data_IF_038627241539
#
_entry.id   IF_038627241539
#
_cell.length_a   1.000
_cell.length_b   1.000
_cell.length_c   1.000
_cell.angle_alpha   90.00
_cell.angle_beta   90.00
_cell.angle_gamma   90.00
#
_symmetry.space_group_name_H-M   'P 1'
#
loop_
_entity.id
_entity.type
_entity.pdbx_description
1 polymer ?
#
# COMPACT_ATOMS: atom_id res chain seq x y z
N UNK A 1 -61.93 -2.29 -17.97
CA UNK A 1 -60.54 -2.99 -18.17
C UNK A 1 -59.09 -2.31 -18.86
N UNK A 2 -58.77 -1.34 -17.98
CA UNK A 2 -57.64 -0.27 -18.05
C UNK A 2 -56.13 -0.80 -17.94
N UNK A 3 -56.00 -1.49 -19.20
CA UNK A 3 -54.55 -2.31 -19.71
C UNK A 3 -53.71 -1.06 -19.18
N UNK A 4 -52.66 -1.32 -17.85
CA UNK A 4 -52.09 -0.32 -18.04
C UNK A 4 -50.63 -0.56 -18.69
N UNK A 5 -50.24 0.64 -19.74
CA UNK A 5 -49.18 0.74 -20.33
C UNK A 5 -47.19 0.28 -19.16
N UNK A 6 -47.38 -0.63 -19.65
CA UNK A 6 -45.55 -0.72 -18.76
C UNK A 6 -44.49 0.11 -19.32
N UNK A 7 -44.45 0.91 -18.75
CA UNK A 7 -43.31 1.98 -18.91
C UNK A 7 -41.89 0.87 -18.73
N UNK A 8 -41.17 0.66 -19.89
CA UNK A 8 -39.83 0.18 -19.37
C UNK A 8 -38.95 1.02 -19.13
N UNK A 9 -38.79 1.41 -17.80
CA UNK A 9 -37.64 2.24 -17.39
C UNK A 9 -35.84 1.52 -18.03
N UNK A 10 -35.50 2.46 -18.68
CA UNK A 10 -34.56 2.30 -18.89
C UNK A 10 -33.37 2.36 -17.64
N UNK A 11 -32.32 1.32 -18.57
CA UNK A 11 -31.31 1.10 -17.46
C UNK A 11 -30.26 1.80 -17.34
N UNK A 12 -29.72 2.61 -16.55
CA UNK A 12 -28.68 3.60 -16.49
C UNK A 12 -27.35 3.42 -17.35
N UNK A 13 -27.09 3.91 -18.26
CA UNK A 13 -26.36 4.27 -19.35
C UNK A 13 -24.94 3.42 -18.91
N UNK A 14 -24.34 2.37 -19.30
CA UNK A 14 -23.41 1.44 -18.77
C UNK A 14 -22.25 1.82 -19.71
N UNK A 15 -21.68 3.06 -19.57
CA UNK A 15 -20.20 3.25 -20.06
C UNK A 15 -19.46 2.51 -19.41
N UNK A 16 -18.38 1.48 -19.89
CA UNK A 16 -17.49 0.90 -19.49
C UNK A 16 -16.65 1.37 -19.17
N UNK A 17 -15.81 1.47 -17.77
CA UNK A 17 -14.41 2.07 -17.16
C UNK A 17 -13.52 1.85 -17.99
N UNK A 18 -12.85 2.63 -18.77
CA UNK A 18 -12.27 2.60 -20.31
C UNK A 18 -10.35 2.80 -19.38
N UNK A 19 -9.94 2.00 -19.85
CA UNK A 19 -8.29 1.89 -19.53
C UNK A 19 -7.52 3.17 -20.47
N UNK A 20 -8.24 3.08 -21.77
CA UNK A 20 -7.95 4.17 -22.93
C UNK A 20 -8.16 5.83 -22.42
N UNK A 21 -9.34 5.77 -21.65
CA UNK A 21 -9.63 7.21 -21.10
C UNK A 21 -8.91 7.45 -19.95
N UNK A 22 -8.84 6.68 -18.91
CA UNK A 22 -7.56 7.23 -17.46
C UNK A 22 -6.94 7.35 -18.32
N UNK A 23 -6.20 7.01 -19.46
CA UNK A 23 -5.07 6.65 -19.70
C UNK A 23 -4.88 8.14 -20.81
N UNK A 24 -5.83 8.80 -21.61
CA UNK A 24 -6.03 9.62 -22.67
C UNK A 24 -4.48 11.23 -21.69
N UNK A 25 -4.83 11.45 -20.95
CA UNK A 25 -3.38 12.34 -20.10
C UNK A 25 -2.63 12.42 -19.72
N UNK A 26 -2.27 11.02 -20.13
CA UNK A 26 -0.70 10.73 -19.89
C UNK A 26 0.37 11.26 -20.84
N UNK A 27 1.06 12.27 -20.62
CA UNK A 27 2.23 12.74 -21.66
C UNK A 27 3.11 12.10 -22.30
N UNK A 28 2.65 11.96 -23.68
CA UNK A 28 3.50 11.13 -24.38
C UNK A 28 5.24 11.45 -24.40
N UNK A 29 6.10 10.87 -23.49
CA UNK A 29 7.25 11.41 -23.85
C UNK A 29 7.84 11.11 -25.62
N UNK A 30 7.81 10.59 -25.98
CA UNK A 30 8.16 10.38 -27.34
C UNK A 30 8.48 11.23 -28.39
N UNK A 31 9.09 11.58 -28.92
CA UNK A 31 9.38 12.75 -30.21
C UNK A 31 8.23 12.45 -31.44
N UNK A 32 7.46 13.53 -31.91
CA UNK A 32 6.18 13.73 -32.66
C UNK A 32 6.92 12.72 -33.83
N UNK A 33 7.89 12.43 -34.34
CA UNK A 33 8.63 11.94 -35.14
C UNK A 33 8.59 10.69 -34.94
N UNK A 34 8.04 9.33 -35.42
CA UNK A 34 8.08 8.41 -34.85
C UNK A 34 6.81 7.73 -33.98
N UNK A 35 5.44 8.38 -33.78
CA UNK A 35 4.32 8.22 -33.12
C UNK A 35 3.47 7.17 -34.21
N UNK A 36 4.06 6.12 -34.31
CA UNK A 36 2.87 4.94 -35.34
C UNK A 36 1.97 4.26 -34.93
N UNK A 37 1.84 3.82 -33.07
CA UNK A 37 1.36 3.68 -32.39
C UNK A 37 0.76 4.76 -31.08
N UNK A 38 -0.50 4.32 -30.62
CA UNK A 38 -0.90 4.87 -29.62
C UNK A 38 -0.61 4.96 -28.45
N UNK A 39 -0.25 5.92 -27.55
CA UNK A 39 0.63 5.73 -25.74
C UNK A 39 -1.16 4.91 -24.99
N UNK A 40 -1.81 5.51 -25.15
CA UNK A 40 -2.98 4.84 -24.89
C UNK A 40 -3.19 3.16 -24.96
N UNK A 41 -3.48 2.67 -26.11
CA UNK A 41 -3.10 1.79 -26.89
C UNK A 41 -1.67 0.86 -26.46
N UNK A 42 -0.74 1.49 -26.35
CA UNK A 42 0.62 0.52 -25.87
C UNK A 42 0.79 0.14 -24.58
N UNK A 43 0.14 0.85 -23.44
CA UNK A 43 -0.36 0.41 -22.08
C UNK A 43 -1.32 -0.39 -22.02
N UNK A 44 -2.41 0.09 -22.47
CA UNK A 44 -3.68 -1.31 -22.34
C UNK A 44 -3.22 -2.10 -22.64
N UNK A 45 -2.19 -2.70 -23.94
CA UNK A 45 -1.96 -4.21 -24.20
C UNK A 45 -0.72 -4.48 -23.34
N UNK A 46 0.12 -3.33 -23.10
CA UNK A 46 0.91 -3.96 -21.91
C UNK A 46 0.16 -4.71 -20.77
N UNK A 47 -0.54 -3.88 -20.43
CA UNK A 47 -1.07 -4.28 -19.03
C UNK A 47 -2.14 -5.28 -19.24
N UNK A 48 -2.54 -5.68 -20.65
CA UNK A 48 -3.58 -7.37 -20.79
C UNK A 48 -2.48 -8.32 -20.99
N UNK A 49 -1.43 -8.16 -21.28
CA UNK A 49 -0.39 -9.31 -21.33
C UNK A 49 0.02 -9.54 -20.06
N UNK A 50 0.47 -8.56 -18.93
CA UNK A 50 1.32 -8.58 -17.80
C UNK A 50 -0.19 -9.41 -16.89
N UNK A 51 -1.01 -8.65 -17.02
CA UNK A 51 -2.20 -9.56 -16.44
C UNK A 51 -2.03 -10.82 -16.69
N UNK A 52 -2.11 -11.70 -18.01
CA UNK A 52 -2.25 -12.87 -19.09
C UNK A 52 -0.76 -13.42 -18.17
N UNK A 53 0.14 -12.84 -17.71
CA UNK A 53 1.36 -13.26 -17.18
C UNK A 53 2.68 -13.49 -18.23
N UNK A 54 2.32 -12.19 -18.48
CA UNK A 54 4.02 -11.65 -19.06
C UNK A 54 4.76 -11.46 -18.41
N UNK A 55 6.02 -11.82 -18.21
CA UNK A 55 7.13 -11.25 -17.53
C UNK A 55 8.35 -10.44 -18.49
N UNK A 56 8.01 -10.57 -19.66
CA UNK A 56 9.29 -9.78 -20.47
C UNK A 56 8.75 -9.01 -21.43
N UNK A 57 9.21 -8.08 -21.93
CA UNK A 57 9.18 -7.59 -23.11
C UNK A 57 8.63 -8.46 -24.34
N UNK A 58 8.97 -9.09 -24.43
CA UNK A 58 9.00 -10.06 -25.61
C UNK A 58 7.90 -11.09 -25.65
N UNK A 59 7.36 -11.32 -24.30
CA UNK A 59 6.19 -12.38 -23.83
C UNK A 59 5.08 -11.23 -23.98
N UNK A 60 5.25 -10.09 -23.73
CA UNK A 60 4.25 -8.60 -23.78
C UNK A 60 3.78 -8.66 -25.42
N UNK A 61 4.66 -8.91 -26.54
CA UNK A 61 4.98 -8.49 -27.75
C UNK A 61 4.42 -9.57 -28.56
N UNK A 62 4.77 -10.77 -27.74
CA UNK A 62 4.06 -12.22 -28.25
C UNK A 62 2.51 -12.26 -28.09
N UNK A 63 2.16 -12.11 -26.99
CA UNK A 63 0.89 -12.00 -26.30
C UNK A 63 -0.07 -11.27 -26.78
N UNK A 64 0.68 -10.17 -27.25
CA UNK A 64 -0.51 -8.89 -28.16
C UNK A 64 -0.78 -9.41 -29.80
N UNK A 65 0.95 -10.12 -30.03
CA UNK A 65 0.54 -10.83 -31.51
C UNK A 65 -0.42 -11.90 -31.48
N UNK A 66 -0.40 -12.94 -30.58
CA UNK A 66 -1.17 -14.30 -30.13
C UNK A 66 -2.70 -13.22 -30.19
N UNK A 67 -2.96 -12.49 -29.70
CA UNK A 67 -4.29 -11.32 -29.17
C UNK A 67 -4.67 -10.22 -29.80
N UNK A 68 -4.36 -10.34 -31.07
CA UNK A 68 -4.24 -9.38 -32.03
C UNK A 68 -6.02 -9.39 -32.46
N UNK A 69 -6.52 -10.22 -32.89
CA UNK A 69 -7.82 -9.90 -33.48
C UNK A 69 -8.64 -10.15 -31.99
N UNK A 70 -8.45 -10.32 -31.23
CA UNK A 70 -9.26 -9.53 -29.92
C UNK A 70 -8.92 -8.33 -29.54
N UNK A 71 -7.94 -7.81 -29.55
CA UNK A 71 -7.71 -6.73 -29.30
C UNK A 71 -7.95 -5.53 -30.01
N UNK A 72 -8.17 -5.88 -31.33
CA UNK A 72 -8.84 -4.97 -32.19
C UNK A 72 -10.51 -4.90 -32.57
N UNK A 73 -10.93 -5.58 -31.33
CA UNK A 73 -12.89 -5.12 -31.07
C UNK A 73 -12.65 -4.08 -30.04
N UNK A 74 -11.81 -3.53 -29.51
CA UNK A 74 -11.76 -2.41 -28.56
C UNK A 74 -10.40 -1.66 -29.09
N UNK A 75 -9.43 -2.14 -29.83
CA UNK A 75 -8.04 -1.12 -29.95
C UNK A 75 -8.43 -0.60 -31.54
N UNK A 76 -7.67 0.35 -31.81
CA UNK A 76 -7.97 1.12 -33.47
C UNK A 76 -6.41 0.22 -33.73
N UNK A 77 -5.26 0.11 -32.81
CA UNK A 77 -4.03 -0.05 -33.49
C UNK A 77 -3.54 0.40 -35.06
N UNK A 78 -3.68 1.58 -35.34
CA UNK A 78 -3.29 2.20 -36.70
C UNK A 78 -1.35 1.81 -36.70
N UNK A 79 -0.99 1.08 -35.80
CA UNK A 79 0.36 0.55 -36.00
C UNK A 79 0.96 -0.51 -36.38
N UNK A 80 -0.47 -1.40 -35.68
CA UNK A 80 -0.65 -3.11 -35.09
C UNK A 80 0.05 -2.76 -33.56
N UNK A 81 0.74 -3.95 -33.22
CA UNK A 81 0.85 -4.72 -32.37
C UNK A 81 2.55 -3.97 -32.19
N UNK A 82 2.70 -3.10 -31.46
CA UNK A 82 4.08 -2.55 -31.08
C UNK A 82 5.25 -3.65 -30.81
N UNK A 83 6.63 -3.55 -31.53
CA UNK A 83 7.59 -4.60 -30.95
C UNK A 83 8.31 -4.57 -29.68
N UNK A 84 9.09 -5.35 -28.94
CA UNK A 84 9.22 -5.78 -27.74
C UNK A 84 10.27 -4.22 -27.62
N UNK A 85 11.00 -3.79 -28.18
CA UNK A 85 11.76 -2.73 -28.22
C UNK A 85 11.23 -1.37 -28.20
N UNK A 86 9.89 -1.03 -28.61
CA UNK A 86 8.86 -0.42 -28.72
C UNK A 86 8.13 0.00 -26.92
N UNK A 87 7.82 -1.33 -26.84
CA UNK A 87 7.59 -1.46 -25.19
C UNK A 87 8.36 -0.84 -24.54
N UNK A 88 9.81 -1.89 -24.20
CA UNK A 88 10.51 -0.99 -23.65
C UNK A 88 11.09 0.73 -23.37
N UNK A 89 11.24 0.90 -24.85
CA UNK A 89 11.42 2.40 -24.98
C UNK A 89 10.30 2.98 -24.65
N UNK A 90 9.13 3.24 -24.77
CA UNK A 90 7.74 3.57 -23.85
C UNK A 90 7.92 3.75 -22.25
N UNK A 91 7.91 2.98 -22.09
CA UNK A 91 7.72 2.62 -20.89
C UNK A 91 9.18 2.98 -19.92
N UNK A 92 10.71 2.93 -20.16
CA UNK A 92 11.58 3.50 -19.84
C UNK A 92 11.55 4.97 -20.11
N UNK A 93 10.75 5.45 -20.36
CA UNK A 93 10.69 7.29 -20.78
C UNK A 93 9.25 7.49 -20.44
N UNK A 94 8.02 6.97 -19.38
CA UNK A 94 7.10 7.32 -19.09
C UNK A 94 7.62 7.96 -17.92
N UNK A 95 6.83 9.06 -17.37
CA UNK A 95 6.85 9.92 -15.50
C UNK A 95 6.25 8.87 -15.15
N UNK A 96 6.88 8.24 -14.08
CA UNK A 96 6.48 7.35 -13.10
C UNK A 96 5.14 7.80 -12.50
N UNK A 97 5.13 9.13 -12.45
CA UNK A 97 4.37 9.57 -11.11
C UNK A 97 2.66 9.90 -12.01
N UNK A 98 3.11 10.42 -13.20
CA UNK A 98 1.89 10.71 -14.03
C UNK A 98 1.17 9.54 -14.45
N UNK A 99 1.89 8.53 -15.00
CA UNK A 99 1.23 6.80 -14.95
C UNK A 99 0.57 6.25 -13.36
N UNK A 100 1.42 6.33 -12.65
CA UNK A 100 0.74 5.88 -11.32
C UNK A 100 -0.55 6.75 -11.38
N UNK A 101 -0.57 7.75 -11.21
CA UNK A 101 -1.78 8.88 -11.34
C UNK A 101 -3.06 7.89 -12.05
N UNK A 102 -2.66 8.04 -13.56
CA UNK A 102 -3.50 7.33 -14.46
C UNK A 102 -4.26 6.04 -14.05
N UNK A 103 -3.06 5.49 -13.58
CA UNK A 103 -3.31 3.95 -13.59
C UNK A 103 -4.24 3.67 -11.70
N UNK A 104 -3.95 4.69 -10.98
CA UNK A 104 -4.56 4.69 -9.79
C UNK A 104 -6.12 5.08 -10.11
N UNK A 105 -6.80 6.15 -10.95
CA UNK A 105 -8.33 6.54 -11.55
C UNK A 105 -8.69 5.53 -12.04
N UNK A 106 -7.81 4.85 -12.74
CA UNK A 106 -8.48 3.92 -13.88
C UNK A 106 -8.87 2.86 -12.55
N UNK A 107 -7.84 2.27 -12.05
CA UNK A 107 -8.36 1.17 -10.92
C UNK A 107 -9.62 1.76 -9.69
N UNK A 108 -9.58 3.18 -9.13
CA UNK A 108 -10.55 3.18 -8.27
C UNK A 108 -11.82 3.25 -9.12
N UNK A 109 -12.07 3.88 -10.29
CA UNK A 109 -13.15 3.67 -11.29
C UNK A 109 -13.93 2.40 -11.31
N UNK A 110 -12.89 1.30 -11.72
CA UNK A 110 -13.18 -0.33 -12.05
C UNK A 110 -13.25 -0.68 -10.59
N UNK A 111 -12.76 -0.36 -9.33
CA UNK A 111 -13.42 -1.01 -8.25
C UNK A 111 -15.32 -0.35 -7.85
N UNK A 112 -15.21 1.24 -7.76
CA UNK A 112 -16.64 1.57 -7.66
C UNK A 112 -17.19 1.17 -8.49
N UNK A 113 -17.37 0.72 -9.70
CA UNK A 113 -18.07 -0.20 -10.37
C UNK A 113 -18.80 -1.22 -10.27
N UNK A 114 -17.67 -1.82 -9.92
CA UNK A 114 -17.96 -3.22 -9.37
C UNK A 114 -18.35 -3.22 -7.67
N UNK A 115 -18.56 -2.23 -7.09
CA UNK A 115 -19.54 -2.19 -6.01
C UNK A 115 -18.51 -2.70 -4.74
N UNK A 116 -17.20 -2.30 -4.84
CA UNK A 116 -15.89 -2.10 -3.94
C UNK A 116 -15.43 -1.12 -4.20
N UNK A 117 -16.48 -0.63 -2.96
CA UNK A 117 -16.03 0.80 -2.29
C UNK A 117 -14.40 0.81 -1.96
N UNK A 118 -13.38 1.52 -2.03
CA UNK A 118 -12.36 1.91 -1.45
C UNK A 118 -12.54 2.52 -0.25
N UNK A 119 -13.64 3.30 0.10
CA UNK A 119 -13.94 3.07 1.09
C UNK A 119 -15.59 4.49 1.14
N UNK A 120 -16.88 4.17 1.16
CA UNK A 120 -17.42 5.29 2.45
C UNK A 120 -18.74 4.36 2.33
N UNK A 121 -19.42 3.61 3.99
CA UNK A 121 -20.10 3.13 4.24
C UNK A 121 -20.32 4.57 5.65
N UNK A 122 -21.39 5.14 5.90
CA UNK A 122 -21.48 5.77 6.70
C UNK A 122 -22.27 5.09 8.42
N UNK A 123 -21.34 5.70 8.96
CA UNK A 123 -20.19 6.21 9.67
C UNK A 123 -19.00 5.41 8.65
N UNK A 124 -18.09 6.50 8.15
CA UNK A 124 -16.75 6.28 7.31
C UNK A 124 -15.85 5.41 8.19
N UNK A 125 -15.89 3.82 7.53
CA UNK A 125 -15.00 2.82 7.84
C UNK A 125 -13.67 3.46 7.25
N UNK A 126 -12.77 3.56 8.90
CA UNK A 126 -11.20 3.71 8.82
C UNK A 126 -10.74 2.82 7.87
N UNK A 127 -9.96 3.14 6.76
CA UNK A 127 -9.53 2.58 5.03
C UNK A 127 -7.88 2.15 5.96
N UNK A 128 -7.05 1.30 6.20
CA UNK A 128 -6.00 0.87 6.82
C UNK A 128 -4.84 0.78 5.40
N UNK A 129 -4.69 1.74 5.03
CA UNK A 129 -3.09 1.42 4.48
C UNK A 129 -1.87 1.37 5.46
N UNK A 130 -1.27 0.48 4.73
CA UNK A 130 0.49 0.25 4.85
C UNK A 130 1.20 0.59 3.84
N UNK A 131 2.16 1.77 4.38
CA UNK A 131 3.26 2.07 3.45
C UNK A 131 4.45 1.26 4.21
N UNK A 132 5.63 0.67 3.48
CA UNK A 132 6.40 -0.17 3.12
C UNK A 132 7.23 0.04 2.40
N UNK A 133 9.08 0.51 2.91
CA UNK A 133 9.99 0.10 2.15
C UNK A 133 10.80 -0.99 1.72
N UNK A 134 10.69 -1.77 0.58
CA UNK A 134 11.03 -3.05 0.56
C UNK A 134 12.31 -2.75 -0.69
N UNK A 135 13.25 -3.47 -0.77
CA UNK A 135 14.25 -3.47 -1.63
C UNK A 135 14.01 -4.76 -2.69
N UNK A 136 14.45 -4.10 -3.89
CA UNK A 136 13.89 -4.97 -5.23
C UNK A 136 15.27 -5.68 -5.63
N UNK A 137 16.09 -6.78 -4.67
CA UNK A 137 17.21 -7.25 -4.45
C UNK A 137 17.44 -8.06 -6.14
N UNK A 138 16.28 -8.35 -7.15
CA UNK A 138 16.84 -9.24 -8.02
C UNK A 138 16.79 -7.99 -9.17
N UNK A 139 16.92 -6.84 -9.07
CA UNK A 139 16.89 -5.68 -9.82
C UNK A 139 18.56 -5.07 -9.43
N UNK A 140 19.44 -5.97 -8.69
CA UNK A 140 20.95 -5.21 -8.50
C UNK A 140 21.81 -6.09 -9.73
N UNK A 141 22.55 -5.02 -10.80
CA UNK A 141 22.95 -5.66 -11.82
C UNK A 141 24.57 -5.45 -11.55
N UNK A 142 25.11 -6.48 -10.77
CA UNK A 142 26.41 -6.45 -10.37
C UNK A 142 27.58 -5.96 -11.95
N UNK A 143 27.20 -6.55 -12.70
CA UNK A 143 27.90 -6.12 -14.31
C UNK A 143 28.03 -4.52 -14.09
N UNK A 144 26.70 -3.32 -13.66
CA UNK A 144 26.86 -2.11 -14.05
C UNK A 144 27.21 -1.07 -12.61
N UNK A 145 27.33 -1.75 -11.35
CA UNK A 145 27.50 -1.08 -10.17
C UNK A 145 26.05 -0.08 -9.57
N UNK A 146 25.20 -0.94 -10.15
CA UNK A 146 23.61 -0.61 -10.04
C UNK A 146 23.15 -1.44 -8.11
N UNK A 147 22.84 -0.82 -7.45
CA UNK A 147 22.38 -1.14 -6.22
C UNK A 147 20.94 -1.71 -5.98
N UNK A 148 20.46 -2.70 -5.34
CA UNK A 148 19.20 -3.08 -5.79
C UNK A 148 18.29 -1.61 -5.49
N UNK A 149 17.17 -1.49 -6.28
CA UNK A 149 16.04 -0.56 -6.47
C UNK A 149 15.83 -0.70 -5.41
N UNK A 150 15.47 0.79 -4.02
CA UNK A 150 14.39 0.55 -3.06
C UNK A 150 13.24 1.37 -3.64
N UNK A 151 12.24 1.01 -3.21
CA UNK A 151 10.52 0.88 -3.61
C UNK A 151 9.57 1.15 -2.21
N UNK A 152 9.19 2.30 -1.67
CA UNK A 152 7.98 2.83 -1.16
C UNK A 152 7.00 2.51 -1.45
N UNK A 153 5.71 1.64 -1.12
CA UNK A 153 4.90 1.17 -1.45
C UNK A 153 4.13 1.64 -0.32
N UNK A 154 2.65 1.94 -1.19
CA UNK A 154 1.45 2.14 -0.41
C UNK A 154 0.35 0.74 -0.90
N UNK A 155 0.13 0.44 0.31
CA UNK A 155 -1.27 -0.84 -0.06
C UNK A 155 -2.14 -0.74 0.94
N UNK A 156 -3.37 -0.43 0.08
CA UNK A 156 -4.66 -1.24 0.54
C UNK A 156 -4.83 -2.17 1.14
N UNK A 157 -4.86 -2.16 2.58
CA UNK A 157 -5.15 -3.48 3.21
C UNK A 157 -5.96 -4.57 3.15
N UNK A 158 -7.58 -4.26 2.89
CA UNK A 158 -8.92 -3.99 2.96
C UNK A 158 -9.00 -4.65 1.25
N UNK A 159 -8.18 -4.00 0.27
CA UNK A 159 -8.62 -4.55 -1.21
C UNK A 159 -7.48 -5.34 -1.81
N UNK A 160 -6.31 -5.25 -0.85
CA UNK A 160 -4.97 -6.09 -1.37
C UNK A 160 -4.27 -5.51 -2.97
N UNK A 161 -4.58 -4.32 -2.88
CA UNK A 161 -4.08 -3.49 -3.62
C UNK A 161 -3.03 -2.39 -3.42
N UNK A 162 -1.33 -2.79 -4.59
CA UNK A 162 -1.02 -1.10 -4.72
C UNK A 162 -1.29 -0.12 -4.98
N UNK A 163 -1.83 1.36 -3.94
CA UNK A 163 -1.87 2.00 -4.53
C UNK A 163 -1.01 2.94 -5.15
N UNK A 164 0.20 3.27 -4.76
CA UNK A 164 1.10 3.89 -5.53
C UNK A 164 2.59 2.98 -4.97
N UNK A 165 3.70 3.46 -5.90
CA UNK A 165 5.16 3.07 -5.33
C UNK A 165 6.06 4.20 -6.01
N UNK A 166 7.21 5.00 -4.92
CA UNK A 166 8.00 5.43 -5.30
C UNK A 166 9.18 4.96 -5.11
N UNK A 167 10.02 4.81 -6.63
CA UNK A 167 11.10 4.31 -6.61
C UNK A 167 12.38 5.10 -5.63
N UNK A 168 13.07 4.09 -4.91
CA UNK A 168 14.19 5.27 -3.84
C UNK A 168 15.67 4.76 -4.21
N UNK A 169 16.57 5.33 -4.34
CA UNK A 169 18.29 5.18 -4.29
C UNK A 169 18.61 4.31 -3.48
N UNK A 170 18.21 4.86 -2.17
CA UNK A 170 18.96 3.81 -0.98
C UNK A 170 17.78 3.95 -0.01
N UNK A 171 18.01 2.93 0.95
CA UNK A 171 17.35 2.79 2.05
C UNK A 171 16.51 4.30 3.04
N UNK A 172 18.25 4.90 2.92
CA UNK A 172 17.80 6.22 3.36
C UNK A 172 16.73 7.26 2.70
N UNK A 173 16.33 7.44 1.57
CA UNK A 173 15.77 7.81 0.63
C UNK A 173 14.70 7.28 0.72
N UNK A 174 13.79 6.57 1.12
CA UNK A 174 13.09 5.91 1.60
C UNK A 174 12.20 7.44 2.43
N UNK A 175 12.87 7.95 3.34
CA UNK A 175 12.04 8.83 4.08
C UNK A 175 11.45 9.94 3.61
N UNK A 176 12.72 10.29 2.44
CA UNK A 176 12.44 11.45 1.08
C UNK A 176 11.30 11.15 0.06
N UNK A 177 11.37 10.18 0.26
CA UNK A 177 9.66 9.65 -0.79
C UNK A 177 8.67 9.02 -0.25
N UNK A 178 8.25 9.12 1.20
CA UNK A 178 7.72 9.54 1.78
C UNK A 178 6.32 10.75 1.17
N UNK A 179 6.91 11.62 1.40
CA UNK A 179 5.82 13.37 1.18
C UNK A 179 5.44 12.76 -0.42
N UNK A 180 6.10 12.34 -1.37
CA UNK A 180 5.96 12.56 -2.42
C UNK A 180 5.15 11.09 -2.79
N UNK A 181 5.21 9.90 -2.21
CA UNK A 181 3.82 9.39 -1.93
C UNK A 181 2.74 9.26 -1.61
N UNK A 182 2.51 10.18 -0.21
CA UNK A 182 1.67 10.41 0.37
C UNK A 182 0.49 11.46 -0.92
N UNK A 183 1.53 12.19 -1.32
CA UNK A 183 1.31 13.33 -2.77
C UNK A 183 0.02 12.30 -3.65
N UNK A 184 0.30 11.15 -3.91
CA UNK A 184 -0.55 10.21 -4.57
C UNK A 184 -1.75 9.33 -3.94
N UNK A 185 -2.12 9.68 -3.02
CA UNK A 185 -2.96 9.04 -2.08
C UNK A 185 -4.48 10.10 -1.69
N UNK A 186 -5.31 8.91 -1.65
CA UNK A 186 -6.42 10.18 -0.76
C UNK A 186 -6.26 9.67 0.56
N UNK A 187 -5.93 10.33 1.46
CA UNK A 187 -5.71 9.57 2.81
C UNK A 187 -6.95 10.32 3.75
N UNK A 188 -8.35 10.82 3.27
CA UNK A 188 -9.41 11.12 3.48
C UNK A 188 -9.75 9.79 4.44
N UNK A 189 -10.13 9.66 6.14
CA UNK A 189 -10.56 8.31 6.61
C UNK A 189 -9.68 7.64 6.32
N UNK A 190 -8.51 7.62 6.17
CA UNK A 190 -6.94 6.42 5.90
C UNK A 190 -6.75 6.32 7.11
N UNK A 191 -6.15 5.06 7.76
CA UNK A 191 -5.41 4.82 8.98
C UNK A 191 -4.13 4.57 8.11
N UNK A 192 -3.23 5.52 7.95
CA UNK A 192 -1.87 4.96 7.53
C UNK A 192 -0.71 4.24 8.54
N UNK A 193 -0.44 3.27 8.02
CA UNK A 193 0.18 2.13 8.72
C UNK A 193 1.75 2.84 8.36
N UNK A 194 2.88 3.30 9.01
CA UNK A 194 4.27 3.31 8.74
C UNK A 194 5.57 2.21 9.32
N UNK A 195 6.26 2.08 8.77
CA UNK A 195 7.33 1.54 9.88
C UNK A 195 8.27 2.44 10.21
N UNK A 196 9.37 2.14 11.66
CA UNK A 196 9.86 2.39 12.58
C UNK A 196 10.71 3.89 11.78
N UNK A 197 11.20 3.62 10.28
CA UNK A 197 11.86 4.34 9.16
C UNK A 197 11.53 5.56 9.02
N UNK A 198 9.81 5.83 8.73
CA UNK A 198 8.94 6.72 8.67
C UNK A 198 8.47 7.30 9.97
N UNK A 199 8.72 6.90 10.60
CA UNK A 199 7.90 7.62 12.34
C UNK A 199 8.66 8.83 11.78
N UNK A 200 8.17 10.07 11.72
CA UNK A 200 8.91 11.43 11.67
C UNK A 200 7.17 12.56 11.62
N UNK A 201 7.80 13.32 12.13
CA UNK A 201 6.68 14.34 12.70
C UNK A 201 5.79 14.86 11.64
N UNK A 202 6.76 15.42 10.98
CA UNK A 202 6.50 16.49 9.45
C UNK A 202 5.34 15.01 8.70
N UNK A 203 5.84 13.63 8.68
CA UNK A 203 5.08 12.90 8.08
C UNK A 203 3.77 12.19 8.34
N UNK A 204 3.77 12.52 10.07
CA UNK A 204 2.64 12.86 10.93
C UNK A 204 1.49 13.41 10.50
N UNK A 205 2.37 15.02 10.27
CA UNK A 205 1.38 16.28 10.42
C UNK A 205 1.06 16.11 8.65
N UNK A 206 1.77 15.29 8.02
CA UNK A 206 0.77 15.36 6.71
C UNK A 206 -0.29 14.77 5.86
N UNK A 207 0.02 13.25 6.71
CA UNK A 207 -0.88 12.88 7.02
C UNK A 207 -2.24 13.13 7.64
N UNK A 208 -2.43 13.40 8.95
CA UNK A 208 -3.23 14.21 9.90
C UNK A 208 -3.98 15.66 8.91
N UNK A 209 -3.04 16.32 8.25
CA UNK A 209 -3.38 17.69 7.43
C UNK A 209 -4.51 17.51 6.52
N UNK A 210 -4.22 16.08 6.03
CA UNK A 210 -5.22 15.67 4.69
C UNK A 210 -6.45 14.94 5.28
N UNK A 211 -6.54 15.00 6.67
CA UNK A 211 -7.47 13.91 6.96
C UNK A 211 -7.76 12.41 7.00
N UNK A 212 -6.34 12.03 7.26
CA UNK A 212 -5.70 10.85 7.63
C UNK A 212 -5.85 10.38 9.31
N UNK A 213 -5.54 9.46 9.51
CA UNK A 213 -4.92 9.00 10.79
C UNK A 213 -3.57 8.39 10.54
N UNK A 214 -2.85 7.97 11.46
CA UNK A 214 -1.77 7.40 11.65
C UNK A 214 -1.24 6.37 12.38
N UNK A 215 0.00 5.41 12.37
CA UNK A 215 -0.12 4.60 13.04
C UNK A 215 1.21 4.43 12.82
N UNK A 216 2.18 4.85 13.42
CA UNK A 216 3.91 5.26 13.59
C UNK A 216 4.42 4.11 14.14
N UNK A 217 5.46 3.19 13.87
CA UNK A 217 6.45 2.06 14.44
C UNK A 217 7.25 2.80 15.64
N UNK A 218 7.63 3.26 16.57
CA UNK A 218 8.41 3.50 17.05
C UNK A 218 9.87 2.80 17.81
N UNK A 219 10.70 2.68 17.41
CA UNK A 219 12.51 2.69 17.46
C UNK A 219 13.24 3.30 18.07
N UNK A 220 14.29 2.71 18.04
CA UNK A 220 15.68 3.71 18.37
C UNK A 220 16.15 4.95 17.62
N UNK A 221 14.94 4.87 16.17
CA UNK A 221 15.82 6.15 15.37
C UNK A 221 14.62 7.62 16.37
N UNK A 222 13.82 6.79 17.53
CA UNK A 222 13.25 7.77 18.23
C UNK A 222 13.28 7.64 19.65
N UNK A 223 14.34 8.00 20.33
CA UNK A 223 14.69 7.11 21.42
C UNK A 223 13.69 7.48 22.69
N UNK A 224 13.66 8.89 22.94
CA UNK A 224 13.15 9.52 23.88
C UNK A 224 11.54 9.29 23.96
N UNK A 225 10.99 9.16 22.58
CA UNK A 225 9.23 8.62 22.16
C UNK A 225 9.57 6.93 22.78
N UNK A 226 10.54 6.33 22.33
CA UNK A 226 10.42 4.83 22.16
C UNK A 226 10.69 4.40 24.17
N UNK A 227 11.13 5.38 25.16
CA UNK A 227 11.30 5.10 26.27
C UNK A 227 9.66 5.47 27.48
N UNK A 228 9.95 6.73 26.78
CA UNK A 228 8.36 7.32 27.26
C UNK A 228 7.09 6.21 26.94
N UNK A 229 6.79 5.51 25.62
CA UNK A 229 5.80 4.56 25.34
C UNK A 229 6.07 3.21 26.30
N UNK A 230 7.54 3.22 26.42
CA UNK A 230 7.87 1.86 27.53
C UNK A 230 7.59 2.10 28.94
N UNK A 231 7.66 3.28 29.61
CA UNK A 231 7.61 3.73 30.69
C UNK A 231 5.91 4.09 31.11
N UNK A 232 5.20 4.52 30.42
CA UNK A 232 3.81 4.40 30.29
C UNK A 232 3.39 3.40 29.99
N UNK A 233 3.84 2.17 29.67
CA UNK A 233 3.15 1.38 30.20
C UNK A 233 3.58 0.12 31.12
N UNK A 234 4.77 0.14 31.64
CA UNK A 234 5.14 -0.49 32.66
C UNK A 234 4.34 0.69 34.04
N UNK A 235 4.34 2.05 34.05
CA UNK A 235 3.37 2.16 34.79
C UNK A 235 2.36 2.11 34.86
N UNK A 236 1.50 1.56 33.63
CA UNK A 236 -0.35 1.37 33.89
C UNK A 236 0.01 -0.25 33.93
N UNK A 237 0.65 -0.79 33.89
CA UNK A 237 0.76 -2.29 34.46
C UNK A 237 1.11 -2.67 35.84
N UNK A 238 1.72 -2.16 36.30
CA UNK A 238 2.21 -1.53 37.67
C UNK A 238 1.12 -1.15 38.51
N UNK A 239 0.39 -0.49 38.08
CA UNK A 239 -1.19 0.25 38.72
C UNK A 239 -2.00 -1.05 39.09
N UNK A 240 -1.83 -1.97 38.41
CA UNK A 240 -3.10 -3.45 38.55
C UNK A 240 -4.91 -3.29 37.75
N UNK A 241 -5.13 -2.46 38.07
CA UNK A 241 -6.22 -1.74 37.19
C UNK A 241 -5.88 -0.59 35.96
N UNK A 242 -5.95 -1.16 34.80
CA UNK A 242 -5.81 -0.49 34.05
C UNK A 242 -7.01 0.84 33.77
N UNK A 243 -7.05 1.90 33.76
CA UNK A 243 -8.29 2.58 33.57
C UNK A 243 -9.02 2.73 32.63
N UNK A 244 -10.29 3.45 32.19
CA UNK A 244 -11.06 3.84 30.44
C UNK A 244 -9.86 3.78 29.74
N UNK A 245 -8.86 4.23 29.62
CA UNK A 245 -7.96 4.60 28.44
C UNK A 245 -7.18 3.52 28.35
N UNK A 246 -7.11 2.30 28.58
CA UNK A 246 -6.42 1.08 28.57
C UNK A 246 -7.24 -0.05 28.23
N UNK A 247 -6.59 -0.43 27.07
CA UNK A 247 -7.68 -2.03 26.21
C UNK A 247 -6.45 -2.67 25.87
N UNK A 248 -7.18 -4.15 25.95
CA UNK A 248 -6.12 -4.99 25.68
C UNK A 248 -6.41 -6.08 24.72
N UNK A 249 -6.00 -6.63 23.61
CA UNK A 249 -6.55 -7.42 22.73
C UNK A 249 -5.33 -8.90 22.75
N UNK A 250 -5.90 -9.96 23.06
CA UNK A 250 -5.06 -10.98 22.80
C UNK A 250 -5.59 -12.10 21.95
N UNK A 251 -4.28 -12.55 20.76
CA UNK A 251 -4.69 -13.87 19.92
C UNK A 251 -3.63 -14.94 20.09
N UNK A 252 -3.86 -15.98 19.83
CA UNK A 252 -3.24 -17.30 20.04
C UNK A 252 -2.95 -17.55 18.70
N UNK A 253 -2.45 -18.48 17.42
CA UNK A 253 -1.92 -19.35 16.74
C UNK A 253 -1.20 -20.08 16.59
N UNK A 254 -1.58 -21.35 16.11
CA UNK A 254 -0.75 -23.13 16.61
C UNK A 254 -0.52 -23.34 15.14
N UNK A 255 0.64 -23.32 14.58
CA UNK A 255 0.74 -24.04 13.32
C UNK A 255 1.92 -24.70 13.24
N UNK A 256 1.64 -25.87 12.62
CA UNK A 256 2.93 -26.85 12.51
C UNK A 256 3.74 -26.81 13.41
N UNK A 257 3.39 -27.14 14.82
CA UNK A 257 4.17 -26.94 15.96
C UNK A 257 5.04 -25.87 16.79
N UNK A 258 4.65 -24.49 15.75
CA UNK A 258 4.80 -22.90 16.40
C UNK A 258 3.79 -22.56 16.70
N UNK A 259 3.88 -22.20 18.27
CA UNK A 259 2.58 -21.74 19.09
C UNK A 259 3.69 -20.21 18.96
N UNK A 260 2.40 -19.15 18.95
CA UNK A 260 2.61 -17.67 18.84
C UNK A 260 1.38 -17.12 19.80
N UNK A 261 1.89 -16.27 20.83
CA UNK A 261 0.45 -15.46 21.33
C UNK A 261 1.23 -14.02 21.09
N UNK A 262 0.11 -13.41 20.85
CA UNK A 262 0.33 -12.08 20.36
C UNK A 262 -0.65 -11.23 21.50
N UNK A 263 0.05 -9.86 22.28
CA UNK A 263 -0.91 -9.16 22.95
C UNK A 263 -0.75 -7.58 22.59
N UNK A 264 -1.94 -7.22 22.10
CA UNK A 264 -1.86 -6.19 21.59
C UNK A 264 -2.42 -4.94 22.56
N UNK A 265 -1.85 -3.51 23.34
CA UNK A 265 -2.16 -2.89 24.61
C UNK A 265 -2.27 -1.44 24.04
N UNK A 266 -3.19 -0.83 23.93
CA UNK A 266 -3.37 0.57 23.81
C UNK A 266 -3.90 1.79 25.19
N UNK A 267 -3.01 2.40 25.44
CA UNK A 267 -3.08 3.39 26.25
C UNK A 267 -3.74 4.63 25.16
N UNK A 268 -4.62 5.06 25.54
CA UNK A 268 -5.27 6.26 24.85
C UNK A 268 -5.13 7.86 25.69
N UNK A 269 -5.05 8.95 25.39
CA UNK A 269 -4.21 10.45 25.66
C UNK A 269 -4.05 9.99 26.94
N UNK A 270 -2.10 9.16 26.61
CA UNK A 270 -1.50 9.03 27.19
C UNK A 270 -0.87 10.44 28.00
N UNK A 271 -0.08 10.03 29.20
CA UNK A 271 0.33 10.93 30.31
C UNK A 271 2.24 11.09 29.92
N UNK A 272 2.66 11.96 30.29
CA UNK A 272 4.18 11.52 30.49
C UNK A 272 5.03 11.57 29.18
N UNK A 273 4.08 11.53 27.97
CA UNK A 273 5.10 11.77 26.69
C UNK A 273 5.62 12.72 26.16
N UNK A 274 7.28 13.33 26.39
CA UNK A 274 7.62 14.09 25.92
C UNK A 274 7.62 14.09 24.14
N UNK A 275 7.47 15.88 24.21
CA UNK A 275 7.24 16.42 23.02
C UNK A 275 5.81 16.36 22.32
N UNK A 276 4.96 15.20 23.05
CA UNK A 276 3.63 14.93 22.65
C UNK A 276 3.17 16.15 21.41
N UNK A 277 3.13 17.29 21.65
CA UNK A 277 2.61 18.30 20.85
C UNK A 277 2.93 18.21 19.59
N UNK A 278 4.19 17.61 19.37
CA UNK A 278 5.13 17.75 17.97
C UNK A 278 4.97 16.91 17.31
N UNK A 279 3.76 15.67 17.67
CA UNK A 279 3.28 14.59 16.92
C UNK A 279 1.60 14.93 16.53
N UNK A 280 1.51 15.10 15.44
CA UNK A 280 0.15 15.56 14.96
C UNK A 280 -1.45 14.57 15.22
N UNK A 281 -2.00 15.09 15.99
CA UNK A 281 -3.25 14.48 16.00
C UNK A 281 -2.67 13.02 17.03
N UNK A 282 -1.65 13.06 17.79
CA UNK A 282 -1.17 11.93 19.08
C UNK A 282 -2.35 11.63 19.75
N UNK A 283 -3.18 10.18 19.85
CA UNK A 283 -3.88 10.11 20.89
C UNK A 283 -3.95 9.10 21.39
N UNK A 284 -2.65 8.21 21.15
CA UNK A 284 -2.35 6.72 21.69
C UNK A 284 -1.00 6.20 21.54
N UNK A 285 -0.99 5.73 22.50
CA UNK A 285 0.19 4.65 22.00
C UNK A 285 -0.05 3.20 22.34
N UNK A 286 0.72 2.70 21.86
CA UNK A 286 0.27 1.12 21.55
C UNK A 286 1.02 0.34 21.45
N UNK A 287 1.31 -1.10 22.41
CA UNK A 287 2.53 -1.99 22.44
C UNK A 287 1.93 -3.41 22.04
N UNK A 288 2.70 -3.91 21.07
CA UNK A 288 2.67 -5.44 20.61
C UNK A 288 3.50 -6.05 21.30
N UNK A 289 2.91 -7.18 22.25
CA UNK A 289 3.66 -7.99 22.92
C UNK A 289 3.31 -9.41 21.98
N UNK A 290 4.65 -9.80 21.49
CA UNK A 290 4.42 -11.41 20.64
C UNK A 290 5.20 -12.42 21.74
N UNK A 291 4.90 -13.04 21.53
CA UNK A 291 5.70 -14.87 22.45
C UNK A 291 5.59 -15.66 21.19
N UNK A 292 6.56 -16.58 20.76
CA UNK A 292 6.76 -17.19 19.72
C UNK A 292 7.29 -18.47 21.09
N UNK A 293 6.88 -19.77 20.56
CA UNK A 293 7.35 -20.98 21.04
C UNK A 293 8.00 -21.85 19.79
N UNK A 294 9.13 -22.08 19.04
CA UNK A 294 9.68 -23.16 17.96
C UNK A 294 10.07 -23.90 18.79
N UNK A 295 10.01 -25.23 18.28
CA UNK A 295 10.41 -26.40 18.74
C UNK A 295 11.27 -26.45 20.49
N UNK A 296 10.33 -25.99 21.07
CA UNK A 296 10.39 -25.72 22.73
C UNK A 296 11.45 -24.55 22.95
N UNK A 297 11.75 -23.48 21.93
CA UNK A 297 12.17 -22.66 22.16
C UNK A 297 11.64 -21.40 22.43
N UNK A 298 11.41 -21.03 23.96
CA UNK A 298 10.71 -19.09 23.70
C UNK A 298 11.31 -18.28 23.23
N UNK A 299 10.63 -17.28 22.84
CA UNK A 299 11.23 -15.84 22.27
C UNK A 299 10.23 -14.99 22.63
N UNK A 300 10.80 -13.66 22.79
CA UNK A 300 9.60 -12.55 22.94
C UNK A 300 9.95 -11.40 22.02
N UNK A 301 9.07 -10.62 21.71
CA UNK A 301 9.46 -9.69 20.89
C UNK A 301 8.60 -8.22 21.19
N UNK A 302 8.93 -7.26 21.33
CA UNK A 302 8.13 -6.15 21.73
C UNK A 302 8.18 -4.84 20.53
N UNK A 303 6.69 -4.37 20.52
CA UNK A 303 7.02 -3.18 19.27
C UNK A 303 6.26 -2.37 19.72
N UNK A 304 6.70 -0.93 19.88
CA UNK A 304 5.93 0.02 19.82
C UNK A 304 5.41 1.23 18.78
N UNK A 305 4.60 1.30 19.22
CA UNK A 305 3.47 2.47 18.16
C UNK A 305 2.57 3.53 18.81
N UNK A 306 2.88 4.70 17.87
CA UNK A 306 2.22 5.83 18.59
C UNK A 306 1.06 5.77 17.39
N UNK A 307 -0.09 6.40 17.32
CA UNK A 307 -1.15 6.89 16.66
C UNK A 307 -2.09 8.02 16.92
N UNK A 308 -2.45 8.34 15.86
CA UNK A 308 -3.33 9.55 16.08
C UNK A 308 -5.26 9.20 15.57
N UNK A 309 -5.35 8.00 15.89
CA UNK A 309 -6.65 7.28 15.82
C UNK A 309 -6.97 7.26 17.37
N UNK A 310 -8.32 7.54 18.14
CA UNK A 310 -8.42 7.21 18.98
C UNK A 310 -9.21 5.66 18.76
N UNK A 311 -8.65 4.58 19.22
CA UNK A 311 -8.75 3.09 18.73
C UNK A 311 -8.61 2.16 20.37
N UNK A 312 -9.39 1.36 20.18
CA UNK A 312 -9.31 -0.17 20.79
C UNK A 312 -7.79 -1.24 20.19
N UNK A 313 -7.21 -2.03 21.13
CA UNK A 313 -6.62 -2.47 20.79
C UNK A 313 -6.81 -3.74 20.12
N UNK A 314 -8.07 -3.95 19.51
CA UNK A 314 -8.32 -4.79 18.63
C UNK A 314 -8.40 -3.89 17.19
N UNK A 315 -8.84 -2.55 16.79
CA UNK A 315 -8.40 -1.80 15.92
C UNK A 315 -7.11 -1.57 15.61
N UNK A 316 -6.44 -1.43 16.59
CA UNK A 316 -4.90 -1.23 16.35
C UNK A 316 -4.07 -2.35 15.73
N UNK A 317 -4.54 -4.03 16.80
CA UNK A 317 -3.95 -4.96 15.86
C UNK A 317 -4.35 -5.58 14.86
N UNK A 318 -5.35 -5.00 14.46
CA UNK A 318 -5.92 -5.08 12.81
C UNK A 318 -5.21 -4.48 11.80
N UNK A 319 -5.05 -3.16 12.48
CA UNK A 319 -3.86 -2.19 11.03
C UNK A 319 -2.45 -2.82 11.40
N UNK A 320 -2.06 -2.90 12.72
CA UNK A 320 -0.70 -3.22 12.54
C UNK A 320 -0.42 -4.42 11.89
N UNK A 321 -1.64 -5.65 12.20
CA UNK A 321 -1.01 -6.86 11.24
C UNK A 321 -1.22 -6.53 9.79
N UNK A 322 -2.23 -5.60 9.17
CA UNK A 322 -2.63 -5.37 8.04
C UNK A 322 -0.87 -4.84 7.35
N UNK A 323 -0.24 -4.34 8.02
CA UNK A 323 1.23 -3.56 7.37
C UNK A 323 1.85 -5.07 7.44
N UNK A 324 2.03 -5.78 8.63
CA UNK A 324 2.96 -7.29 8.09
C UNK A 324 2.39 -7.88 7.32
N UNK A 325 1.30 -7.79 7.12
CA UNK A 325 0.78 -9.19 5.89
C UNK A 325 0.70 -9.12 4.20
N UNK A 326 2.09 -7.86 4.10
CA UNK A 326 2.00 -7.52 2.45
C UNK A 326 3.61 -7.87 2.69
N UNK A 327 4.83 -8.25 3.66
CA UNK A 327 6.23 -8.84 3.53
C UNK A 327 6.15 -10.35 2.90
N UNK A 328 5.15 -11.03 3.49
CA UNK A 328 4.71 -12.25 2.79
C UNK A 328 4.24 -12.36 1.23
N UNK A 329 3.76 -11.61 0.78
CA UNK A 329 3.10 -11.35 -0.37
C UNK A 329 3.86 -10.91 -1.92
N UNK A 330 4.60 -9.66 -1.55
CA UNK A 330 5.20 -9.13 -2.38
C UNK A 330 6.59 -9.72 -2.79
N UNK A 331 6.84 -10.93 -1.99
CA UNK A 331 8.14 -11.74 -2.34
C UNK A 331 7.91 -12.84 -3.92
N UNK A 332 8.82 -12.01 -4.88
CA UNK A 332 8.72 -12.48 -5.75
C UNK A 332 9.06 -14.31 -5.69
N UNK A 333 9.11 -15.05 -6.50
CA UNK A 333 9.50 -16.68 -6.13
C UNK A 333 10.66 -17.01 -5.97
N UNK A 334 11.76 -16.05 -5.74
CA UNK A 334 13.39 -15.89 -6.54
C UNK A 334 13.45 -15.72 -4.85
N UNK A 335 12.95 -14.77 -3.83
CA UNK A 335 13.22 -14.49 -2.63
C UNK A 335 13.09 -15.07 -1.48
N UNK A 336 12.62 -16.45 -1.59
CA UNK A 336 12.28 -17.76 -0.61
C UNK A 336 13.80 -18.36 -0.15
N UNK A 337 14.68 -17.90 -0.27
CA UNK A 337 16.03 -18.19 -0.24
C UNK A 337 16.79 -17.45 1.01
N UNK A 338 16.78 -17.97 2.50
CA UNK A 338 17.31 -17.46 3.52
C UNK A 338 17.07 -16.39 4.41
N UNK A 339 16.71 -16.52 5.52
CA UNK A 339 16.51 -15.94 6.78
C UNK A 339 16.10 -16.86 7.57
N UNK A 340 17.55 -18.04 8.32
CA UNK A 340 17.31 -18.38 9.30
C UNK A 340 19.03 -17.46 9.36
N UNK A 341 19.06 -16.54 10.26
CA UNK A 341 19.35 -16.28 11.20
C UNK A 341 19.20 -15.35 12.41
#
# INVERSE_FOLDING_TARGET
MTVNSDTTSASPDHHPVSILDHFADLPDPRRAQGRVHRLDEIVCIATCAVLCGAESWEQIADSAHSTIDWLQTFLALPGGVPSHDTFRRVFCSLDPLAFQKCFSAWMTALMERQGVTPVATDPPERRPIAIDGQAQRGAARRTVGRSALHVVSAWAVANRLTLGQVAADTKSHAITALPELLDLLDLKSAVVTIDAMGCQKEIAADIVGEGGQDVLAVKENQPHLYEDVARAFDETLDRGEPGVDFTECQTEEVRSGRQGTRTCCVITAPEGIRDARLWAGLTAIVMVISHRVVNGVASSETRSFIGSAAGTAEEYRNWVRGHWGQGLRTRFPGDLGQYTQ
#
